data_IF_460685385812
#
_entry.id   IF_460685385812
#
_cell.length_a   1.000
_cell.length_b   1.000
_cell.length_c   1.000
_cell.angle_alpha   90.00
_cell.angle_beta   90.00
_cell.angle_gamma   90.00
#
_symmetry.space_group_name_H-M   'P 1'
#
loop_
_entity.id
_entity.type
_entity.pdbx_description
1 polymer ?
#
# COMPACT_ATOMS: atom_id res chain seq x y z
N UNK A 1 -8.07 -6.06 7.66
CA UNK A 1 -8.26 -7.16 6.12
C UNK A 1 -6.95 -7.49 5.17
N UNK A 2 -7.40 -8.25 4.67
CA UNK A 2 -6.28 -9.08 3.64
C UNK A 2 -6.72 -9.23 2.43
N UNK A 3 -6.01 -8.57 1.44
CA UNK A 3 -5.89 -9.01 -0.34
C UNK A 3 -4.90 -9.95 -0.39
N UNK A 4 -5.51 -11.64 -0.84
CA UNK A 4 -4.34 -12.45 -1.03
C UNK A 4 -3.49 -12.49 -2.10
N UNK A 5 -2.16 -12.38 -2.36
CA UNK A 5 -1.45 -12.66 -3.54
C UNK A 5 -1.67 -13.34 -4.57
N UNK A 6 -2.05 -12.91 -5.74
CA UNK A 6 -1.69 -13.47 -6.57
C UNK A 6 -0.31 -13.57 -7.86
N UNK A 7 -0.48 -14.46 -8.99
CA UNK A 7 0.91 -14.27 -9.89
C UNK A 7 1.23 -12.91 -10.38
N UNK A 8 0.28 -11.82 -10.28
CA UNK A 8 0.44 -10.63 -10.60
C UNK A 8 -0.09 -9.62 -9.74
N UNK A 9 0.04 -9.90 -8.37
CA UNK A 9 -0.97 -9.12 -7.30
C UNK A 9 0.31 -9.24 -6.06
N UNK A 10 0.78 -8.13 -5.52
CA UNK A 10 1.54 -8.36 -4.18
C UNK A 10 0.10 -9.15 -3.08
N UNK A 11 0.62 -9.26 -1.46
CA UNK A 11 0.18 -9.77 -0.36
C UNK A 11 -0.54 -8.39 0.16
N UNK A 12 -1.45 -7.85 0.12
CA UNK A 12 -2.13 -6.55 1.02
C UNK A 12 -2.92 -6.97 2.38
N UNK A 13 -2.21 -6.55 3.39
CA UNK A 13 -2.78 -6.57 4.56
C UNK A 13 -3.12 -5.34 5.27
N UNK A 14 -3.71 -4.82 5.86
CA UNK A 14 -4.43 -3.85 6.36
C UNK A 14 -4.76 -3.62 7.41
N UNK A 15 -4.45 -3.20 8.92
CA UNK A 15 -4.63 -3.14 9.83
C UNK A 15 -5.13 -1.87 10.87
N UNK A 16 -5.42 -1.86 12.07
CA UNK A 16 -5.42 -0.26 12.45
C UNK A 16 -4.32 0.66 12.57
N UNK A 17 -3.28 0.10 12.48
CA UNK A 17 -2.02 0.66 13.08
C UNK A 17 -1.12 0.18 11.71
N UNK A 18 -1.32 -0.40 10.92
CA UNK A 18 -0.24 -0.98 9.94
C UNK A 18 -0.43 -1.21 8.79
N UNK A 19 0.05 -1.42 7.50
CA UNK A 19 -0.27 -2.01 6.45
C UNK A 19 0.93 -2.40 5.90
N UNK A 20 1.04 -3.46 5.07
CA UNK A 20 1.81 -4.52 4.23
C UNK A 20 1.64 -4.58 2.72
N UNK A 21 2.16 -4.26 1.78
CA UNK A 21 2.41 -4.81 0.93
C UNK A 21 3.54 -5.41 0.29
N UNK A 22 3.42 -6.39 0.28
CA UNK A 22 4.69 -7.91 -0.33
C UNK A 22 4.32 -8.09 -1.19
N UNK A 23 5.56 -8.21 -2.16
CA UNK A 23 5.20 -8.91 -4.07
C UNK A 23 6.06 -8.21 -5.09
N UNK A 24 5.38 -8.71 -6.10
CA UNK A 24 4.91 -8.18 -7.36
C UNK A 24 3.52 -7.63 -7.51
N UNK A 25 3.53 -6.33 -7.96
CA UNK A 25 2.23 -5.52 -8.90
C UNK A 25 2.62 -5.28 -10.08
N UNK A 26 1.79 -5.98 -10.92
CA UNK A 26 1.30 -5.66 -12.58
C UNK A 26 0.42 -6.57 -12.97
N UNK A 27 -1.13 -6.02 -12.19
CA UNK A 27 -2.24 -6.43 -12.71
C UNK A 27 -2.69 -5.96 -14.12
N UNK A 28 -3.24 -6.79 -14.86
CA UNK A 28 -4.22 -6.33 -15.98
C UNK A 28 -4.76 -5.14 -15.97
N UNK A 29 -5.83 -4.95 -14.76
CA UNK A 29 -6.60 -3.64 -14.30
C UNK A 29 -6.31 -3.28 -13.58
N UNK A 30 -5.02 -2.25 -13.19
CA UNK A 30 -4.46 -1.97 -12.27
C UNK A 30 -5.90 -0.69 -10.63
N UNK A 31 -6.94 -0.59 -11.77
CA UNK A 31 -8.28 0.15 -10.96
C UNK A 31 -8.98 -0.58 -10.50
N UNK A 32 -8.79 -1.81 -11.00
CA UNK A 32 -9.72 -2.66 -10.66
C UNK A 32 -9.11 -3.14 -9.26
N UNK A 33 -7.83 -4.00 -9.54
CA UNK A 33 -7.01 -4.30 -7.80
C UNK A 33 -7.35 -3.04 -7.38
N UNK A 34 -7.11 -2.28 -7.32
CA UNK A 34 -6.29 -1.12 -6.46
C UNK A 34 -7.43 -0.66 -5.81
N UNK A 35 -9.02 -0.97 -6.12
CA UNK A 35 -10.01 0.37 -5.53
C UNK A 35 -10.13 -0.36 -4.52
N UNK A 36 -10.46 -1.61 -4.39
CA UNK A 36 -10.91 -1.81 -2.97
C UNK A 36 -10.04 -2.00 -1.63
N UNK A 37 -8.71 -1.86 -1.99
CA UNK A 37 -7.21 -1.40 -1.48
C UNK A 37 -7.69 -0.22 -1.09
N UNK A 38 -7.45 0.83 -1.67
CA UNK A 38 -7.48 2.04 -1.42
C UNK A 38 -8.55 2.29 -0.42
N UNK A 39 -9.68 1.79 -0.65
CA UNK A 39 -11.10 2.37 0.38
C UNK A 39 -10.92 1.88 1.34
N UNK A 40 -10.23 0.43 1.61
CA UNK A 40 -10.38 0.09 2.61
C UNK A 40 -8.91 0.70 3.70
N UNK A 41 -7.93 1.14 2.94
CA UNK A 41 -6.75 1.92 3.68
C UNK A 41 -7.57 3.19 3.92
N UNK A 42 -8.19 4.07 2.77
CA UNK A 42 -8.83 5.35 3.96
C UNK A 42 -9.83 5.44 4.57
N UNK A 43 -10.78 4.25 4.97
CA UNK A 43 -11.97 3.88 5.92
C UNK A 43 -10.93 3.78 7.26
N UNK A 44 -9.76 2.72 7.13
CA UNK A 44 -9.02 2.63 8.17
C UNK A 44 -8.12 3.98 8.44
N UNK A 45 -7.80 4.43 7.73
CA UNK A 45 -7.08 5.99 8.29
C UNK A 45 -8.15 6.99 8.54
N UNK A 46 -9.29 7.06 8.12
CA UNK A 46 -10.01 7.70 8.80
C UNK A 46 -10.85 7.53 10.42
N UNK A 47 -10.90 6.08 10.75
CA UNK A 47 -11.44 5.31 12.10
C UNK A 47 -10.41 5.07 12.45
N UNK A 48 -9.08 5.59 12.62
CA UNK A 48 -8.28 5.36 13.51
C UNK A 48 -7.27 6.64 13.33
N UNK A 49 -6.64 7.09 14.72
CA UNK A 49 -5.67 8.45 14.69
C UNK A 49 -4.19 8.01 15.37
N UNK A 50 -4.29 6.98 15.79
CA UNK A 50 -2.95 6.19 16.42
C UNK A 50 -2.29 6.49 14.87
N UNK A 51 -0.61 6.30 15.35
CA UNK A 51 0.44 6.27 14.53
C UNK A 51 0.00 4.97 13.39
N UNK A 52 0.79 5.24 12.28
CA UNK A 52 0.77 4.19 11.47
C UNK A 52 1.70 3.54 11.11
N UNK A 53 1.95 2.63 10.79
CA UNK A 53 3.11 1.91 9.96
C UNK A 53 3.15 1.47 8.48
N UNK A 54 3.87 1.92 7.68
CA UNK A 54 3.56 1.00 6.13
C UNK A 54 4.86 0.05 5.85
N UNK A 55 4.63 -1.47 5.23
CA UNK A 55 5.79 -1.87 5.03
C UNK A 55 5.37 -2.28 3.50
N UNK A 56 6.28 -1.73 2.79
CA UNK A 56 6.49 -2.03 1.38
C UNK A 56 7.55 -2.75 1.33
N UNK A 57 7.32 -3.95 0.34
CA UNK A 57 8.00 -4.94 -0.14
C UNK A 57 7.84 -5.04 -1.67
N UNK A 58 7.96 -4.39 -2.56
CA UNK A 58 7.70 -4.28 -3.36
C UNK A 58 8.76 -4.73 -4.66
N UNK A 59 9.14 -5.87 -5.32
CA UNK A 59 9.84 -6.50 -5.69
C UNK A 59 9.94 -5.89 -7.71
N UNK A 60 8.67 -5.61 -7.75
CA UNK A 60 8.37 -5.26 -9.33
C UNK A 60 7.22 -4.79 -9.13
N UNK A 61 6.94 -3.53 -10.30
CA UNK A 61 5.84 -2.90 -10.84
C UNK A 61 5.92 -2.29 -11.91
N UNK A 62 5.45 -2.50 -12.56
CA UNK A 62 4.98 -1.68 -13.72
C UNK A 62 4.43 -0.08 -13.98
N UNK A 63 4.59 0.15 -14.97
CA UNK A 63 4.38 1.76 -15.06
C UNK A 63 2.65 2.41 -14.69
N UNK A 64 1.45 0.99 -14.99
CA UNK A 64 0.71 1.35 -14.65
C UNK A 64 0.47 1.36 -13.26
N UNK A 65 0.66 0.25 -12.44
CA UNK A 65 0.78 0.34 -10.70
C UNK A 65 1.42 1.42 -9.98
N UNK A 66 2.33 2.09 -10.74
CA UNK A 66 2.92 3.21 -10.70
C UNK A 66 1.46 4.32 -9.66
N UNK A 67 0.54 4.71 -10.77
CA UNK A 67 -0.55 5.49 -10.42
C UNK A 67 -0.99 4.82 -8.67
N UNK A 68 -1.22 3.76 -8.88
CA UNK A 68 -1.75 3.30 -7.52
C UNK A 68 -1.33 3.77 -6.31
N UNK A 69 0.28 3.27 -6.87
CA UNK A 69 1.46 3.92 -5.65
C UNK A 69 1.02 5.43 -5.00
N UNK A 70 1.04 6.45 -6.39
CA UNK A 70 0.49 7.47 -5.95
C UNK A 70 -0.47 7.82 -5.09
N UNK A 71 -1.46 7.23 -5.12
CA UNK A 71 -2.73 7.16 -5.15
C UNK A 71 -2.79 6.61 -3.52
N UNK A 72 -1.85 5.98 -3.29
CA UNK A 72 -1.75 4.70 -1.99
C UNK A 72 -0.98 6.09 -0.90
N UNK A 73 0.32 6.93 -1.82
CA UNK A 73 1.17 7.64 -1.01
C UNK A 73 0.09 9.00 -0.72
N UNK A 74 -0.45 9.47 -1.45
CA UNK A 74 -1.75 10.79 -1.35
C UNK A 74 -2.23 10.80 -0.09
N UNK A 75 -2.99 9.30 -0.15
CA UNK A 75 -3.84 8.70 1.15
C UNK A 75 -3.20 9.05 2.65
N UNK A 76 -1.92 8.47 2.37
CA UNK A 76 -1.05 8.47 3.47
C UNK A 76 -0.70 10.00 4.03
N UNK A 77 -0.29 11.11 2.68
CA UNK A 77 -0.09 12.86 2.81
C UNK A 77 -0.86 12.92 3.96
N UNK A 78 -2.63 12.77 3.11
CA UNK A 78 -3.32 13.49 3.71
C UNK A 78 -3.60 13.18 5.16
N UNK A 79 -3.22 11.90 5.71
CA UNK A 79 -3.52 11.27 7.18
C UNK A 79 -2.34 11.99 7.91
N UNK A 80 -1.03 12.34 7.34
CA UNK A 80 -0.18 12.36 8.01
C UNK A 80 -0.43 14.69 8.30
N UNK A 81 -1.32 15.17 7.27
CA UNK A 81 -1.75 16.34 7.34
C UNK A 81 -2.50 16.63 8.53
N UNK A 82 -3.03 15.85 9.07
CA UNK A 82 -4.19 15.62 10.17
C UNK A 82 -3.75 16.08 11.07
N UNK A 83 -2.12 15.67 11.77
CA UNK A 83 -1.38 15.15 12.56
C UNK A 83 -1.30 13.88 13.16
N UNK A 84 -1.50 12.96 12.14
CA UNK A 84 -1.32 11.61 12.57
C UNK A 84 0.34 11.62 11.89
N UNK A 85 1.07 10.39 12.60
CA UNK A 85 2.32 10.36 12.46
C UNK A 85 1.83 8.58 11.57
N UNK A 86 3.15 8.97 10.51
CA UNK A 86 3.41 7.22 9.21
C UNK A 86 4.82 7.24 9.50
N UNK A 87 5.07 6.08 9.15
CA UNK A 87 6.26 5.40 9.39
C UNK A 87 5.97 4.70 7.90
N UNK A 88 6.76 4.84 7.08
CA UNK A 88 6.84 3.91 5.41
C UNK A 88 8.04 3.69 5.37
N UNK A 89 8.49 2.44 5.72
CA UNK A 89 9.84 1.50 5.39
C UNK A 89 9.43 0.54 4.12
N UNK A 90 10.42 1.32 3.07
CA UNK A 90 10.41 1.11 1.60
C UNK A 90 11.63 -0.22 1.74
N UNK A 91 10.91 -1.24 1.24
CA UNK A 91 12.20 -2.73 0.92
C UNK A 91 12.20 -3.03 -0.63
N UNK A 92 13.49 -3.14 -1.08
CA UNK A 92 13.13 -3.24 -2.02
C UNK A 92 14.63 -4.42 -2.46
N UNK A 93 14.68 -5.33 -3.57
CA UNK A 93 15.39 -6.47 -3.77
C UNK A 93 16.42 -5.86 -4.50
N UNK A 94 17.44 -6.39 -4.52
CA UNK A 94 18.84 -6.23 -4.71
C UNK A 94 19.09 -7.13 -5.96
N UNK A 95 19.10 -7.19 -6.80
CA UNK A 95 19.96 -8.52 -7.59
C UNK A 95 21.44 -9.08 -7.63
N UNK A 96 22.22 -7.70 -7.04
CA UNK A 96 23.17 -7.95 -6.23
C UNK A 96 23.54 -8.35 -5.34
N UNK A 97 22.69 -8.78 -4.14
CA UNK A 97 23.11 -9.10 -2.67
C UNK A 97 22.81 -10.61 -2.76
#
# INVERSE_FOLDING_TARGET
>A
MIFEKSQRTPQVEIASDRCLIQGECYPENIAEWSSPILDALRETLENSSQDYNVDLELYYFNSSSAKFLFDFFEYLDEAAGEGRTININWRYRTEDD
#
